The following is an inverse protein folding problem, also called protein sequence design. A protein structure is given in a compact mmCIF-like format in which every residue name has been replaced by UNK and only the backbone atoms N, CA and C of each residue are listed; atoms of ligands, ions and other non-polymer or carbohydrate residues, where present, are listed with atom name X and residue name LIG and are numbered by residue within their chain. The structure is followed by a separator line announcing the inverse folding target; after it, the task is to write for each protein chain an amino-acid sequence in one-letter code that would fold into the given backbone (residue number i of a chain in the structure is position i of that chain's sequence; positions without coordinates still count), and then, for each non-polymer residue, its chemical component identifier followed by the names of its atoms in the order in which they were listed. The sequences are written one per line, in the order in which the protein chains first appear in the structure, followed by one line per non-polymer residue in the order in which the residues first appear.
data_IF_604834753749
#
_entry.id   IF_604834753749
#
_cell.length_a   1.000
_cell.length_b   1.000
_cell.length_c   1.000
_cell.angle_alpha   90.00
_cell.angle_beta   90.00
_cell.angle_gamma   90.00
#
_symmetry.space_group_name_H-M   'P 1'
#
loop_
_entity.id
_entity.type
_entity.pdbx_description
1 polymer ?
#
# COMPACT_ATOMS: atom_id res chain seq x y z
N UNK A 1 -2.06 -33.26 38.47
CA UNK A 1 -2.22 -31.84 38.69
C UNK A 1 -3.33 -31.20 38.05
N UNK A 2 -4.27 -31.29 38.96
CA UNK A 2 -5.49 -30.92 38.26
C UNK A 2 -5.66 -29.29 37.88
N UNK A 3 -6.80 -29.15 36.63
CA UNK A 3 -6.52 -27.52 36.05
C UNK A 3 -7.75 -27.36 37.17
N UNK A 4 -8.12 -27.83 38.24
CA UNK A 4 -8.76 -26.73 39.42
C UNK A 4 -8.14 -25.68 39.75
N UNK A 5 -7.04 -25.46 39.35
CA UNK A 5 -5.95 -24.50 40.64
C UNK A 5 -5.54 -22.85 39.56
N UNK A 6 -6.46 -23.07 38.23
CA UNK A 6 -5.71 -22.11 37.25
C UNK A 6 -7.19 -21.39 37.05
N UNK A 7 -8.27 -21.42 37.81
CA UNK A 7 -9.53 -21.19 37.85
C UNK A 7 -10.57 -20.36 39.07
N UNK A 8 -9.56 -19.83 40.25
CA UNK A 8 -9.84 -19.06 41.37
C UNK A 8 -9.83 -17.58 40.87
N UNK A 9 -10.92 -16.69 40.18
CA UNK A 9 -11.28 -15.76 39.70
C UNK A 9 -12.06 -15.22 41.32
N UNK A 10 -11.26 -14.94 42.33
CA UNK A 10 -11.73 -14.00 42.96
C UNK A 10 -10.89 -13.22 43.75
N UNK A 11 -11.06 -11.68 43.27
CA UNK A 11 -10.17 -10.58 44.40
C UNK A 11 -9.79 -10.76 45.71
N UNK A 12 -8.45 -9.94 46.43
CA UNK A 12 -8.50 -9.03 47.76
C UNK A 12 -7.08 -9.18 47.47
N UNK A 13 -6.93 -7.90 46.99
CA UNK A 13 -7.09 -6.59 47.95
C UNK A 13 -5.58 -6.67 48.86
N UNK A 14 -5.03 -5.68 48.26
CA UNK A 14 -3.79 -4.32 49.08
C UNK A 14 -2.15 -5.14 49.40
N UNK A 15 -1.35 -4.33 48.73
CA UNK A 15 -0.50 -3.76 49.74
C UNK A 15 0.24 -2.95 48.61
N UNK A 16 -0.05 -1.75 48.50
CA UNK A 16 0.12 -0.24 48.51
C UNK A 16 1.67 0.39 49.19
N UNK A 17 2.26 0.39 48.39
CA UNK A 17 4.25 1.14 48.94
C UNK A 17 4.24 2.53 48.85
N UNK A 18 3.47 3.53 49.38
CA UNK A 18 3.88 5.03 49.56
C UNK A 18 5.58 4.65 50.05
N UNK A 19 5.97 5.34 49.23
CA UNK A 19 7.45 6.19 49.33
C UNK A 19 6.83 7.89 49.50
N UNK A 20 7.03 8.51 50.70
CA UNK A 20 7.01 10.02 51.08
C UNK A 20 7.95 10.61 51.03
N UNK A 21 8.14 11.99 50.40
CA UNK A 21 9.07 12.50 49.56
C UNK A 21 9.73 13.53 50.39
N UNK A 22 11.00 13.92 50.53
CA UNK A 22 12.21 14.57 50.90
C UNK A 22 12.38 16.17 50.07
N UNK A 23 11.24 16.61 49.61
CA UNK A 23 11.77 17.99 48.95
C UNK A 23 10.55 18.57 48.83
N UNK A 24 9.80 19.09 49.88
CA UNK A 24 8.38 19.86 49.69
C UNK A 24 8.62 21.37 49.52
N UNK A 25 7.93 21.89 48.41
CA UNK A 25 7.77 23.52 48.33
C UNK A 25 8.96 23.94 47.56
N UNK A 26 9.56 23.77 45.90
CA UNK A 26 8.63 24.84 45.23
C UNK A 26 8.79 24.30 43.76
N UNK A 27 7.00 24.70 43.55
CA UNK A 27 6.85 24.39 42.31
C UNK A 27 7.29 25.22 40.84
N UNK A 28 8.02 24.13 40.32
CA UNK A 28 9.01 25.03 39.29
C UNK A 28 8.35 25.56 38.19
N UNK A 29 7.14 24.70 37.71
CA UNK A 29 5.72 24.91 37.13
C UNK A 29 5.46 26.23 37.00
N UNK A 30 5.42 27.26 37.96
CA UNK A 30 4.84 28.67 37.75
C UNK A 30 5.83 29.78 37.38
N UNK A 31 7.15 29.25 36.92
CA UNK A 31 8.12 30.11 36.04
C UNK A 31 7.66 29.77 34.65
N UNK A 32 7.27 28.56 34.18
CA UNK A 32 7.42 28.51 32.89
C UNK A 32 5.55 28.99 32.33
N UNK A 33 4.82 29.21 33.35
CA UNK A 33 3.48 29.22 33.13
C UNK A 33 3.02 30.52 32.40
N UNK A 34 3.98 31.15 31.64
CA UNK A 34 3.56 32.40 31.02
C UNK A 34 2.34 31.52 29.57
N UNK A 35 1.15 32.30 29.48
CA UNK A 35 0.46 31.83 28.33
C UNK A 35 1.28 31.59 27.04
N UNK A 36 1.56 30.63 26.59
CA UNK A 36 1.80 30.30 25.10
C UNK A 36 0.17 30.14 24.74
N UNK A 37 0.01 30.76 23.12
CA UNK A 37 -0.86 30.86 22.55
C UNK A 37 -0.53 29.31 21.76
N UNK A 38 -1.34 27.97 22.08
CA UNK A 38 -1.36 27.17 21.04
C UNK A 38 -1.59 27.29 19.65
N UNK A 39 -0.48 27.61 18.92
CA UNK A 39 -0.80 27.35 17.41
C UNK A 39 -0.43 25.91 17.42
N UNK A 40 -0.96 24.57 16.83
CA UNK A 40 -0.75 23.97 16.47
C UNK A 40 0.70 23.70 15.26
N UNK A 41 1.67 22.66 16.46
CA UNK A 41 3.06 22.82 15.57
C UNK A 41 2.59 21.31 14.46
N UNK A 42 2.86 22.00 13.32
CA UNK A 42 3.05 20.77 12.29
C UNK A 42 4.32 20.63 12.41
N UNK A 43 4.87 19.15 12.55
CA UNK A 43 5.48 18.61 13.02
C UNK A 43 6.22 18.32 11.45
N UNK A 44 6.41 19.33 10.59
CA UNK A 44 6.98 19.18 9.07
C UNK A 44 7.95 18.11 9.10
N UNK A 45 8.62 17.23 9.82
CA UNK A 45 9.82 15.60 9.78
C UNK A 45 8.77 15.09 10.81
N UNK A 46 8.43 13.70 10.42
CA UNK A 46 8.89 12.40 11.53
C UNK A 46 9.37 11.41 10.79
N UNK A 47 10.86 11.33 11.66
CA UNK A 47 11.56 10.39 11.22
C UNK A 47 11.01 8.92 11.99
N UNK A 48 10.13 7.97 11.03
CA UNK A 48 9.85 7.06 11.90
C UNK A 48 10.87 5.86 12.31
N UNK A 49 11.86 5.78 11.55
CA UNK A 49 13.18 4.63 11.76
C UNK A 49 14.18 5.42 11.56
N UNK A 50 14.50 6.05 13.21
CA UNK A 50 15.64 6.04 13.84
C UNK A 50 15.92 4.69 14.16
N UNK A 51 17.01 3.96 13.43
CA UNK A 51 17.36 2.14 13.81
C UNK A 51 17.71 2.61 15.44
N UNK A 52 17.00 1.37 16.31
CA UNK A 52 16.71 1.16 17.63
C UNK A 52 18.66 0.70 17.83
N UNK A 53 18.58 1.08 18.80
CA UNK A 53 20.12 1.48 19.37
C UNK A 53 20.73 -0.16 19.63
N UNK A 54 21.71 -0.03 18.66
CA UNK A 54 22.58 -1.59 18.88
C UNK A 54 22.72 -1.57 20.12
N UNK A 55 22.49 -2.33 21.24
CA UNK A 55 23.35 -2.40 22.62
C UNK A 55 22.25 -3.74 22.88
N UNK A 56 21.35 -3.92 22.39
CA UNK A 56 20.07 -4.96 23.09
C UNK A 56 20.36 -6.69 22.35
N UNK A 57 21.90 -6.88 22.01
CA UNK A 57 21.63 -8.10 20.85
C UNK A 57 22.79 -9.65 22.04
N UNK A 58 22.45 -9.26 23.13
CA UNK A 58 23.20 -10.44 24.09
C UNK A 58 22.32 -11.10 24.84
N UNK A 59 20.79 -11.03 24.82
CA UNK A 59 19.80 -11.75 26.05
C UNK A 59 18.60 -11.94 25.37
N UNK A 60 18.58 -12.62 24.19
CA UNK A 60 16.89 -13.52 23.84
C UNK A 60 17.32 -14.73 23.48
N UNK A 61 16.21 -15.82 24.06
CA UNK A 61 16.42 -16.99 24.39
C UNK A 61 16.23 -16.78 22.52
N UNK A 62 16.30 -18.33 22.14
CA UNK A 62 15.58 -18.63 20.51
C UNK A 62 14.58 -19.08 20.50
N UNK A 63 13.49 -18.77 21.40
CA UNK A 63 11.96 -19.23 21.54
C UNK A 63 10.67 -17.68 21.83
N UNK A 64 11.04 -17.11 20.56
CA UNK A 64 9.40 -16.20 20.45
C UNK A 64 10.26 -15.32 19.18
N UNK A 65 9.93 -15.94 17.94
CA UNK A 65 9.59 -15.64 16.49
C UNK A 65 7.98 -14.53 16.67
N UNK A 66 8.16 -13.35 17.32
CA UNK A 66 7.24 -12.22 17.32
C UNK A 66 7.94 -11.52 16.33
N UNK A 67 8.94 -11.82 15.68
CA UNK A 67 8.79 -10.87 14.29
C UNK A 67 7.68 -10.19 14.01
N UNK A 68 7.65 -8.69 14.24
CA UNK A 68 6.53 -8.10 13.25
C UNK A 68 6.95 -7.95 12.28
N UNK A 69 6.04 -8.73 11.21
CA UNK A 69 6.40 -9.15 9.97
C UNK A 69 6.01 -7.60 9.20
N UNK A 70 6.99 -7.02 9.16
CA UNK A 70 7.01 -5.82 8.45
C UNK A 70 6.69 -5.68 6.55
N UNK A 71 5.56 -5.16 6.45
CA UNK A 71 4.87 -5.68 5.40
C UNK A 71 5.98 -4.80 4.24
N UNK A 72 6.74 -5.73 2.90
CA UNK A 72 7.41 -5.09 2.04
C UNK A 72 6.27 -3.69 1.23
N UNK A 73 4.99 -3.76 1.34
CA UNK A 73 4.27 -2.89 0.62
C UNK A 73 2.79 -2.84 0.67
N UNK A 74 2.14 -2.14 0.76
CA UNK A 74 0.99 -1.75 1.31
C UNK A 74 0.13 -2.84 0.13
N UNK A 75 -1.06 -3.75 0.67
CA UNK A 75 -1.88 -4.56 0.01
C UNK A 75 -2.48 -3.88 -1.49
N UNK A 76 -2.26 -4.01 -2.44
CA UNK A 76 -2.51 -3.41 -4.24
C UNK A 76 -3.06 -4.63 -4.92
N UNK A 77 -3.59 -4.71 -5.41
CA UNK A 77 -3.64 -5.54 -7.07
C UNK A 77 -2.89 -4.85 -7.71
N UNK A 78 -2.16 -3.99 -8.06
CA UNK A 78 -1.35 -3.58 -8.83
C UNK A 78 0.55 -4.12 -8.54
N UNK A 79 0.26 -4.53 -7.45
CA UNK A 79 1.77 -4.99 -6.72
C UNK A 79 1.72 -6.89 -7.87
N UNK A 80 0.91 -7.26 -7.87
CA UNK A 80 0.75 -8.57 -9.52
C UNK A 80 1.74 -7.97 -10.56
N UNK A 81 1.62 -6.28 -10.75
CA UNK A 81 2.62 -6.41 -11.95
C UNK A 81 3.80 -6.26 -11.84
N UNK A 82 4.36 -6.03 -10.64
CA UNK A 82 5.70 -6.12 -10.43
C UNK A 82 5.98 -7.30 -9.95
N UNK A 83 5.48 -8.50 -9.30
CA UNK A 83 6.03 -9.90 -9.47
C UNK A 83 5.45 -10.60 -10.56
N UNK A 84 4.33 -9.99 -11.32
CA UNK A 84 4.51 -10.82 -12.33
C UNK A 84 5.63 -12.10 -13.50
N UNK A 85 6.68 -11.11 -13.90
CA UNK A 85 7.72 -12.10 -14.94
C UNK A 85 8.57 -12.56 -13.99
N UNK A 86 8.97 -12.11 -12.60
CA UNK A 86 9.52 -12.96 -11.88
C UNK A 86 9.22 -14.54 -11.55
N UNK A 87 7.46 -14.33 -11.23
CA UNK A 87 6.90 -15.47 -10.49
C UNK A 87 6.35 -16.19 -11.15
N UNK A 88 6.55 -15.54 -12.71
CA UNK A 88 6.52 -16.69 -13.82
C UNK A 88 7.62 -17.47 -14.66
N UNK A 89 8.37 -16.73 -14.20
CA UNK A 89 9.99 -17.25 -14.69
C UNK A 89 9.90 -18.79 -13.35
N UNK A 90 10.01 -18.25 -12.21
CA UNK A 90 9.81 -19.02 -11.25
C UNK A 90 8.97 -20.64 -11.39
N UNK A 91 7.49 -20.13 -11.49
CA UNK A 91 6.50 -21.08 -11.60
C UNK A 91 7.46 -22.05 -12.66
N UNK A 92 7.85 -21.61 -14.10
CA UNK A 92 8.24 -22.06 -15.44
C UNK A 92 9.75 -23.02 -14.65
N UNK A 93 10.37 -22.78 -14.11
CA UNK A 93 11.15 -23.67 -13.54
C UNK A 93 11.05 -24.65 -12.40
N UNK A 94 9.97 -24.39 -11.70
CA UNK A 94 9.30 -25.59 -10.98
C UNK A 94 8.67 -26.46 -11.64
N UNK A 95 7.67 -26.05 -13.23
CA UNK A 95 7.33 -26.99 -13.70
C UNK A 95 8.43 -27.89 -14.53
N UNK A 96 9.30 -27.17 -14.30
CA UNK A 96 10.40 -27.91 -15.05
C UNK A 96 10.97 -28.95 -14.46
N UNK A 97 11.31 -28.65 -13.35
CA UNK A 97 12.19 -30.08 -12.22
C UNK A 97 10.92 -30.72 -11.70
N UNK A 98 9.91 -30.56 -11.57
CA UNK A 98 8.32 -31.41 -11.39
C UNK A 98 8.50 -32.05 -12.98
N UNK A 99 8.89 -32.41 -13.93
CA UNK A 99 8.59 -32.67 -15.53
C UNK A 99 6.92 -33.05 -15.29
N UNK A 100 6.44 -31.51 -14.64
CA UNK A 100 4.92 -31.46 -14.85
C UNK A 100 4.50 -29.79 -15.79
N UNK A 101 3.70 -30.23 -16.56
CA UNK A 101 3.19 -29.16 -17.48
C UNK A 101 2.20 -27.95 -17.11
N UNK A 102 1.69 -28.09 -15.61
CA UNK A 102 0.77 -27.09 -15.13
C UNK A 102 1.46 -27.36 -13.39
N UNK A 103 1.42 -26.76 -12.52
CA UNK A 103 1.27 -26.70 -11.19
C UNK A 103 0.30 -25.98 -10.70
N UNK A 104 -0.62 -26.35 -9.27
CA UNK A 104 -1.32 -25.54 -8.50
C UNK A 104 -0.74 -24.21 -8.44
N UNK A 105 0.26 -23.82 -8.35
CA UNK A 105 0.77 -22.04 -8.39
C UNK A 105 -0.05 -21.57 -9.63
N UNK A 106 0.94 -21.97 -10.72
CA UNK A 106 0.37 -21.63 -11.82
C UNK A 106 -1.12 -21.56 -11.94
N UNK A 107 -2.21 -22.70 -11.85
CA UNK A 107 -3.39 -22.91 -11.84
C UNK A 107 -4.23 -21.89 -10.86
N UNK A 108 -3.65 -21.42 -9.68
CA UNK A 108 -3.73 -20.70 -8.96
C UNK A 108 -3.56 -19.09 -9.48
N UNK A 109 -2.15 -18.91 -9.70
CA UNK A 109 -2.13 -17.27 -10.32
C UNK A 109 -2.86 -17.02 -11.99
N UNK A 110 -3.04 -17.84 -12.71
CA UNK A 110 -3.42 -17.47 -13.76
C UNK A 110 -4.77 -17.53 -13.87
N UNK A 111 -5.52 -17.69 -12.76
CA UNK A 111 -6.79 -17.60 -12.12
C UNK A 111 -6.86 -16.07 -11.66
N UNK A 112 -6.08 -15.95 -10.87
CA UNK A 112 -6.02 -14.56 -9.74
C UNK A 112 -6.27 -13.50 -10.84
N UNK A 113 -4.74 -13.91 -12.00
CA UNK A 113 -5.18 -12.80 -13.01
C UNK A 113 -6.07 -12.42 -13.51
N UNK A 114 -6.79 -13.53 -14.26
CA UNK A 114 -8.08 -13.56 -14.83
C UNK A 114 -9.33 -12.71 -14.29
N UNK A 115 -9.56 -13.27 -12.78
CA UNK A 115 -10.74 -13.57 -11.95
C UNK A 115 -10.27 -12.11 -11.17
N UNK A 116 -9.57 -11.31 -10.75
CA UNK A 116 -9.30 -10.42 -10.01
C UNK A 116 -8.40 -9.23 -10.20
N UNK A 117 -7.12 -9.44 -10.84
CA UNK A 117 -6.98 -8.31 -11.54
C UNK A 117 -7.37 -7.54 -12.92
N UNK A 118 -7.97 -8.82 -13.95
CA UNK A 118 -8.15 -8.17 -15.08
C UNK A 118 -9.79 -7.17 -14.60
N UNK A 119 -10.46 -7.97 -13.91
CA UNK A 119 -11.82 -6.88 -13.54
C UNK A 119 -11.66 -5.48 -12.79
N UNK A 120 -10.79 -6.17 -11.93
CA UNK A 120 -10.44 -4.57 -10.92
C UNK A 120 -9.24 -3.47 -12.13
N UNK A 121 -8.97 -3.77 -13.03
CA UNK A 121 -8.44 -3.23 -14.48
C UNK A 121 -9.35 -2.45 -14.95
N UNK A 122 -10.07 -3.39 -15.25
CA UNK A 122 -11.85 -3.11 -16.15
C UNK A 122 -12.66 -1.66 -15.73
N UNK A 123 -12.60 -2.34 -14.00
CA UNK A 123 -13.61 -1.17 -13.25
C UNK A 123 -13.05 -0.08 -12.81
N UNK A 124 -11.30 0.04 -12.73
CA UNK A 124 -10.38 1.23 -12.41
C UNK A 124 -11.21 1.99 -13.99
N UNK A 125 -10.44 1.53 -14.97
CA UNK A 125 -10.74 2.17 -16.34
C UNK A 125 -11.82 2.85 -16.32
N UNK A 126 -12.77 1.98 -15.93
CA UNK A 126 -14.30 2.44 -16.53
C UNK A 126 -14.86 4.10 -15.42
N UNK A 127 -14.52 3.34 -14.08
CA UNK A 127 -14.45 4.24 -13.32
C UNK A 127 -13.87 6.22 -13.44
N UNK A 128 -12.43 5.73 -14.02
CA UNK A 128 -11.67 6.83 -14.38
C UNK A 128 -12.53 7.23 -16.00
N UNK A 129 -12.92 6.63 -17.08
CA UNK A 129 -13.30 7.46 -17.90
C UNK A 129 -14.73 7.99 -17.95
N UNK A 130 -15.71 7.11 -16.27
CA UNK A 130 -17.25 8.05 -16.22
C UNK A 130 -17.11 9.32 -15.40
N UNK A 131 -15.57 9.26 -14.77
CA UNK A 131 -15.40 10.64 -13.66
C UNK A 131 -15.03 11.93 -14.70
N UNK A 132 -14.11 11.28 -15.78
CA UNK A 132 -13.69 12.28 -16.46
C UNK A 132 -14.54 12.92 -17.55
N UNK A 133 -15.90 11.90 -18.17
CA UNK A 133 -16.48 12.56 -18.61
C UNK A 133 -17.71 13.29 -17.94
N UNK A 134 -17.69 12.99 -17.13
CA UNK A 134 -19.43 13.62 -16.06
C UNK A 134 -19.10 14.92 -15.46
N UNK A 135 -17.48 15.27 -15.59
CA UNK A 135 -16.99 16.31 -14.79
C UNK A 135 -17.67 17.79 -15.55
N UNK A 136 -18.13 18.78 -14.87
CA UNK A 136 -18.91 19.76 -15.17
C UNK A 136 -18.11 21.01 -16.92
N UNK A 137 -16.62 20.59 -16.23
CA UNK A 137 -15.76 21.67 -17.10
C UNK A 137 -14.92 20.58 -17.78
N UNK A 138 -15.46 18.81 -17.28
CA UNK A 138 -14.60 18.48 -18.58
C UNK A 138 -14.53 18.71 -20.42
N UNK A 139 -15.22 19.51 -20.22
CA UNK A 139 -14.85 19.93 -22.29
C UNK A 139 -14.20 21.42 -22.41
N UNK A 140 -14.21 21.78 -21.18
CA UNK A 140 -13.06 23.51 -21.13
C UNK A 140 -11.72 23.03 -21.08
N UNK A 141 -11.67 22.42 -20.04
CA UNK A 141 -10.46 22.20 -19.06
C UNK A 141 -9.23 21.62 -20.31
N UNK A 142 -8.50 22.52 -20.16
CA UNK A 142 -6.97 22.26 -21.05
C UNK A 142 -5.58 22.00 -20.63
N UNK A 143 -5.23 21.60 -21.11
CA UNK A 143 -3.72 20.98 -20.82
C UNK A 143 -2.50 21.53 -20.73
N UNK A 144 -1.68 21.76 -19.27
CA UNK A 144 -1.14 22.63 -18.67
C UNK A 144 -0.17 22.98 -19.65
N UNK A 145 0.94 24.11 -19.70
CA UNK A 145 2.16 23.95 -20.34
C UNK A 145 2.96 22.89 -19.91
N UNK A 146 3.42 22.56 -19.06
CA UNK A 146 3.99 21.44 -18.77
C UNK A 146 3.27 20.02 -19.75
N UNK A 147 2.69 19.69 -19.58
CA UNK A 147 2.23 18.60 -20.20
C UNK A 147 2.17 19.02 -22.00
N UNK A 148 1.80 20.09 -22.48
CA UNK A 148 2.27 20.26 -23.53
C UNK A 148 3.84 19.94 -24.17
N UNK A 149 4.81 20.54 -23.47
CA UNK A 149 5.77 19.87 -23.58
C UNK A 149 6.54 18.71 -23.43
N UNK A 150 5.57 17.92 -22.19
CA UNK A 150 5.89 16.18 -22.15
C UNK A 150 5.47 15.65 -23.28
N UNK A 151 4.36 15.96 -23.60
CA UNK A 151 3.45 15.08 -24.94
C UNK A 151 4.18 15.47 -26.70
N UNK A 152 5.22 16.69 -26.27
CA UNK A 152 5.60 17.44 -27.84
C UNK A 152 4.23 17.87 -28.32
N UNK A 153 3.00 18.18 -28.10
CA UNK A 153 2.09 18.88 -28.68
C UNK A 153 2.38 20.22 -29.62
N UNK A 154 2.06 20.49 -30.35
CA UNK A 154 1.59 22.07 -30.38
C UNK A 154 0.79 23.10 -30.18
N UNK A 155 -0.44 22.69 -29.17
CA UNK A 155 -1.47 23.46 -29.07
C UNK A 155 -1.80 22.54 -28.11
N UNK A 156 -3.03 23.21 -26.79
CA UNK A 156 -3.40 22.43 -25.60
C UNK A 156 -4.46 21.82 -26.31
N UNK A 157 -4.79 20.83 -25.30
CA UNK A 157 -5.70 20.02 -26.17
C UNK A 157 -6.14 19.83 -24.89
N UNK A 158 -7.54 18.67 -24.85
CA UNK A 158 -8.56 19.01 -23.55
C UNK A 158 -7.98 18.02 -22.94
N UNK A 159 -8.04 18.22 -21.13
CA UNK A 159 -7.60 17.50 -20.40
C UNK A 159 -8.29 16.01 -20.27
N UNK A 160 -9.39 16.13 -20.62
CA UNK A 160 -9.76 14.51 -20.69
C UNK A 160 -9.05 13.71 -21.85
N UNK A 161 -8.78 14.65 -23.30
CA UNK A 161 -8.51 13.54 -24.02
C UNK A 161 -6.69 13.20 -23.77
N UNK A 162 -6.23 14.16 -23.14
CA UNK A 162 -4.96 13.24 -22.58
C UNK A 162 -5.13 12.62 -21.53
N UNK A 163 -6.34 12.37 -20.40
CA UNK A 163 -6.29 11.70 -19.27
C UNK A 163 -6.94 10.35 -19.93
N UNK A 164 -7.20 10.21 -21.11
CA UNK A 164 -7.83 8.87 -21.35
C UNK A 164 -6.48 8.29 -22.48
N UNK A 165 -5.34 9.67 -23.04
CA UNK A 165 -4.45 8.72 -23.94
C UNK A 165 -3.40 8.12 -22.84
N UNK A 166 -3.47 8.64 -21.65
CA UNK A 166 -2.49 8.17 -20.69
C UNK A 166 -3.37 7.01 -19.79
N UNK A 167 -4.07 6.73 -20.10
CA UNK A 167 -5.01 5.30 -19.62
C UNK A 167 -4.84 4.53 -20.52
N UNK A 168 -4.86 4.42 -21.84
CA UNK A 168 -4.31 3.83 -23.19
C UNK A 168 -3.50 3.20 -22.76
N UNK A 169 -2.05 4.23 -22.88
CA UNK A 169 -1.01 3.95 -22.43
C UNK A 169 -0.51 3.36 -20.93
N UNK A 170 -1.34 3.44 -20.33
CA UNK A 170 -0.89 2.00 -18.99
C UNK A 170 -1.29 1.02 -19.63
N UNK A 171 -3.01 0.51 -20.05
CA UNK A 171 -3.00 -0.43 -20.65
C UNK A 171 -1.89 -1.17 -21.98
N UNK A 172 -1.48 -0.26 -22.62
CA UNK A 172 -0.52 -1.03 -23.40
C UNK A 172 0.73 -1.56 -23.17
N UNK A 173 1.38 -0.73 -21.75
CA UNK A 173 2.44 -1.17 -20.83
C UNK A 173 1.81 -2.80 -20.23
N UNK A 174 0.83 -2.85 -19.51
CA UNK A 174 0.02 -4.52 -19.45
C UNK A 174 0.10 -5.54 -20.60
N UNK A 175 -0.15 -4.45 -21.59
CA UNK A 175 -0.44 -5.91 -23.41
C UNK A 175 1.05 -6.36 -23.23
N UNK A 176 1.65 -5.32 -22.92
CA UNK A 176 3.09 -5.95 -23.37
C UNK A 176 4.52 -7.05 -22.13
N UNK A 177 3.62 -6.59 -21.25
CA UNK A 177 4.20 -7.36 -19.91
C UNK A 177 3.52 -8.76 -19.80
N UNK A 178 2.78 -8.10 -19.67
CA UNK A 178 1.53 -9.71 -19.84
C UNK A 178 0.26 -10.42 -20.94
N UNK A 179 1.11 -10.55 -22.11
CA UNK A 179 0.92 -10.68 -23.20
C UNK A 179 -0.49 -11.79 -23.37
N UNK A 180 0.08 -12.74 -22.81
CA UNK A 180 -1.01 -13.58 -22.42
C UNK A 180 -2.71 -13.42 -22.09
N UNK A 181 -2.58 -12.11 -21.54
CA UNK A 181 -3.99 -11.92 -21.26
C UNK A 181 -4.22 -10.82 -22.12
N UNK A 182 -3.73 -10.05 -23.18
CA UNK A 182 -3.60 -9.12 -24.40
C UNK A 182 -4.99 -8.57 -24.54
N UNK A 183 -5.90 -9.68 -25.08
CA UNK A 183 -7.41 -10.23 -25.56
C UNK A 183 -8.19 -9.26 -24.82
N UNK A 184 -7.73 -9.43 -23.30
CA UNK A 184 -8.52 -8.94 -22.37
C UNK A 184 -8.08 -7.40 -22.21
N UNK A 185 -6.86 -6.84 -22.07
CA UNK A 185 -6.68 -5.53 -22.25
C UNK A 185 -6.63 -5.12 -23.25
N UNK A 186 -6.58 -5.34 -24.81
CA UNK A 186 -7.57 -4.70 -25.76
C UNK A 186 -9.01 -4.83 -25.41
N UNK A 187 -9.79 -5.35 -25.15
CA UNK A 187 -11.18 -5.08 -24.63
C UNK A 187 -11.46 -3.88 -23.76
N UNK A 188 -10.70 -3.81 -23.00
CA UNK A 188 -10.62 -2.80 -21.94
C UNK A 188 -10.44 -1.80 -22.81
N UNK A 189 -9.29 -1.33 -23.57
CA UNK A 189 -8.99 -0.18 -24.48
C UNK A 189 -10.17 0.22 -25.45
N UNK A 190 -11.24 -0.97 -26.13
CA UNK A 190 -12.31 -0.94 -26.94
C UNK A 190 -13.10 0.07 -26.41
N UNK A 191 -13.61 -0.33 -24.62
CA UNK A 191 -13.99 0.15 -24.57
C UNK A 191 -14.24 1.85 -23.66
N UNK A 192 -12.84 1.91 -23.45
CA UNK A 192 -13.18 3.57 -23.23
C UNK A 192 -12.72 4.78 -24.54
N UNK A 193 -12.56 3.51 -25.97
CA UNK A 193 -13.25 4.34 -27.00
C UNK A 193 -14.27 4.57 -27.54
N UNK A 194 -15.72 3.34 -26.92
CA UNK A 194 -16.96 3.33 -27.09
C UNK A 194 -17.34 4.65 -26.83
#
# INVERSE_FOLDING_TARGET
MFLSNYLDVNSHSDLVIKSTPIFSNIDLNVFFSKKKIQRPKQCLFKFSNAFESSSDILERPFTSITQTQTMICTSSSDNIIYIYEPLTMFIQQIEQSINMNTCTLSLWFNEYIRTVFLDRQHSKVATTVESITKQADAWHAITTPEQIQELIISRPLLSSTVSIWNNICQIKKLVITMPEYASHFLMIMVSISR
#
